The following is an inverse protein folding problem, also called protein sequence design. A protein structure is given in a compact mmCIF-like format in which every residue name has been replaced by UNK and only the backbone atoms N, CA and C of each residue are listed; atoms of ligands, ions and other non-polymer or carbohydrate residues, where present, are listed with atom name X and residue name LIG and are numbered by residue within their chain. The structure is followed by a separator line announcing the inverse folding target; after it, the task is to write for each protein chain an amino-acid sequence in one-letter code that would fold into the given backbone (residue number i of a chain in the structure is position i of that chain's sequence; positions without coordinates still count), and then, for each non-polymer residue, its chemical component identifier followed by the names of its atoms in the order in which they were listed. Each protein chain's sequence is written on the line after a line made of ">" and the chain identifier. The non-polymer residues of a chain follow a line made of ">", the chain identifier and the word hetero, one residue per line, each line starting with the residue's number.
data_IF_665137896982
#
_entry.id   IF_665137896982
#
_cell.length_a   1.000
_cell.length_b   1.000
_cell.length_c   1.000
_cell.angle_alpha   90.00
_cell.angle_beta   90.00
_cell.angle_gamma   90.00
#
_symmetry.space_group_name_H-M   'P 1'
#
loop_
_entity.id
_entity.type
_entity.pdbx_description
1 polymer ?
#
# COMPACT_ATOMS: atom_id res chain seq x y z
N UNK A 1 11.08 0.25 8.80
CA UNK A 1 11.41 0.06 6.97
C UNK A 1 11.78 1.77 6.68
N UNK A 2 12.74 2.18 5.28
CA UNK A 2 12.96 2.84 4.57
C UNK A 2 11.49 3.53 3.97
N UNK A 3 11.15 2.30 3.40
CA UNK A 3 10.03 2.81 2.36
C UNK A 3 8.50 1.60 2.84
N UNK A 4 7.78 2.00 2.67
CA UNK A 4 6.38 1.34 2.48
C UNK A 4 5.91 1.34 1.11
N UNK A 5 4.85 0.39 0.82
CA UNK A 5 4.30 0.13 -0.33
C UNK A 5 2.78 0.13 -0.24
N UNK A 6 2.30 0.40 -1.40
CA UNK A 6 0.78 0.26 -1.69
C UNK A 6 0.50 -0.56 -2.93
N UNK A 7 0.08 -1.94 -2.75
CA UNK A 7 -0.30 -2.40 -3.69
C UNK A 7 -1.37 -2.32 -4.61
N UNK A 8 -1.36 -2.16 -5.77
CA UNK A 8 -2.27 -2.15 -6.76
C UNK A 8 -2.59 -3.19 -7.67
N UNK A 9 -4.14 -3.27 -8.57
CA UNK A 9 -4.39 -4.29 -9.06
C UNK A 9 -4.39 -3.68 -10.50
N UNK A 10 -4.27 -2.69 -10.76
CA UNK A 10 -4.22 -1.80 -11.91
C UNK A 10 -3.04 -0.64 -11.88
N UNK A 11 -2.81 -0.30 -12.89
CA UNK A 11 -1.54 0.67 -13.36
C UNK A 11 -1.99 2.08 -12.74
N UNK A 12 -1.95 2.70 -11.92
CA UNK A 12 -1.95 3.81 -11.23
C UNK A 12 -2.28 5.22 -12.45
N UNK A 13 -2.83 6.18 -12.61
CA UNK A 13 -3.65 7.37 -13.46
C UNK A 13 -1.69 8.08 -13.81
N UNK A 14 -1.49 8.49 -15.36
CA UNK A 14 -0.39 9.02 -15.07
C UNK A 14 -0.72 10.66 -15.71
N UNK A 15 -0.12 11.84 -15.49
CA UNK A 15 0.78 11.82 -13.77
C UNK A 15 -0.12 11.64 -12.94
N UNK A 16 0.52 11.32 -12.10
CA UNK A 16 0.01 10.64 -10.76
C UNK A 16 -0.44 11.72 -9.96
N UNK A 17 -1.96 11.58 -9.50
CA UNK A 17 -2.54 12.43 -8.99
C UNK A 17 -2.10 13.09 -7.48
N UNK A 18 -3.10 13.75 -6.75
CA UNK A 18 -2.54 14.32 -5.54
C UNK A 18 -3.07 13.59 -4.68
N UNK A 19 -3.75 12.87 -5.17
CA UNK A 19 -4.93 12.08 -4.52
C UNK A 19 -5.19 10.66 -4.94
N UNK A 20 -4.93 9.12 -4.57
CA UNK A 20 -5.32 7.90 -5.20
C UNK A 20 -6.88 7.88 -4.63
N UNK A 21 -7.92 7.23 -4.97
CA UNK A 21 -9.24 6.68 -4.71
C UNK A 21 -8.96 5.82 -3.95
N UNK A 22 -9.06 5.40 -2.69
CA UNK A 22 -9.05 4.22 -1.81
C UNK A 22 -9.63 3.17 -2.26
N UNK A 23 -8.85 1.99 -1.88
CA UNK A 23 -9.39 0.82 -2.29
C UNK A 23 -10.79 0.61 -1.35
N UNK A 24 -11.70 -0.23 -2.01
CA UNK A 24 -12.77 -0.95 -1.00
C UNK A 24 -12.41 -1.55 0.41
N UNK A 25 -11.31 -2.05 0.45
CA UNK A 25 -10.58 -2.47 1.92
C UNK A 25 -10.37 -1.23 2.76
N UNK A 26 -9.74 -0.45 2.20
CA UNK A 26 -9.01 1.07 2.99
C UNK A 26 -10.37 1.84 3.73
N UNK A 27 -11.09 1.95 2.87
CA UNK A 27 -12.67 2.59 2.80
C UNK A 27 -13.36 1.94 3.94
N UNK A 28 -13.61 0.64 4.18
CA UNK A 28 -14.05 0.11 4.73
C UNK A 28 -13.43 0.22 6.33
N UNK A 29 -12.07 0.00 6.27
CA UNK A 29 -11.55 0.21 7.52
C UNK A 29 -11.41 1.21 8.27
N UNK A 30 -11.07 2.16 7.35
CA UNK A 30 -10.34 3.41 7.67
C UNK A 30 -9.14 3.70 7.78
N UNK A 31 -8.52 3.10 7.23
CA UNK A 31 -7.03 3.27 7.07
C UNK A 31 -6.70 3.00 5.65
N UNK A 32 -5.44 3.34 5.18
CA UNK A 32 -4.61 2.79 4.11
C UNK A 32 -3.72 1.70 5.01
N UNK A 33 -3.66 0.57 3.91
CA UNK A 33 -2.90 -0.78 4.16
C UNK A 33 -1.87 -0.27 3.33
N UNK A 34 -0.73 -0.54 3.34
CA UNK A 34 0.60 -0.65 3.38
C UNK A 34 1.30 -2.01 3.43
N UNK A 35 2.01 -2.27 2.86
CA UNK A 35 2.89 -3.51 3.14
C UNK A 35 4.72 -3.03 3.56
N UNK A 36 5.44 -3.99 3.65
CA UNK A 36 6.90 -3.88 3.59
C UNK A 36 7.57 -4.40 2.84
N UNK A 37 8.53 -4.67 2.52
CA UNK A 37 8.97 -5.24 1.09
C UNK A 37 9.12 -7.06 0.88
N UNK A 38 9.01 -7.14 2.69
CA UNK A 38 9.38 -8.70 2.59
C UNK A 38 8.08 -9.45 2.75
N UNK A 39 6.98 -8.52 2.85
CA UNK A 39 5.08 -8.89 3.28
C UNK A 39 4.58 -8.82 1.48
N UNK A 40 5.11 -8.00 0.70
CA UNK A 40 4.70 -8.03 -0.39
C UNK A 40 3.61 -9.41 -1.19
N UNK A 41 4.46 -10.10 -1.37
CA UNK A 41 4.52 -12.12 -1.73
C UNK A 41 2.94 -12.14 -1.03
N UNK A 42 3.08 -12.30 0.06
CA UNK A 42 1.77 -13.11 0.66
C UNK A 42 0.62 -11.68 0.93
N UNK A 43 0.57 -10.44 0.69
CA UNK A 43 -0.03 -9.89 0.70
C UNK A 43 -0.84 -9.89 -0.38
N UNK A 44 -0.12 -9.85 -1.69
CA UNK A 44 0.02 -10.22 -2.96
C UNK A 44 -0.80 -11.50 -3.10
N UNK A 45 -0.55 -12.70 -2.65
CA UNK A 45 -1.16 -13.88 -2.67
C UNK A 45 -2.65 -13.78 -2.07
N UNK A 46 -3.02 -12.99 -1.05
CA UNK A 46 -3.80 -13.18 -0.13
C UNK A 46 -5.21 -11.99 -0.78
N UNK A 47 -4.79 -10.92 -1.42
CA UNK A 47 -5.59 -10.65 -1.52
C UNK A 47 -5.76 -10.12 -3.03
N UNK A 48 -5.14 -10.32 -3.95
CA UNK A 48 -4.68 -9.71 -5.40
C UNK A 48 -4.46 -11.17 -6.35
N UNK A 49 -5.09 -12.35 -5.72
CA UNK A 49 -5.16 -13.66 -6.38
C UNK A 49 -5.42 -13.63 -7.84
N UNK A 50 -6.63 -12.81 -8.06
CA UNK A 50 -7.03 -13.13 -9.19
C UNK A 50 -6.07 -11.90 -10.04
N UNK A 51 -5.21 -10.92 -9.78
CA UNK A 51 -4.51 -10.36 -11.02
C UNK A 51 -3.61 -11.24 -11.39
N UNK A 52 -3.53 -10.97 -12.83
CA UNK A 52 -1.97 -11.58 -13.83
C UNK A 52 -0.57 -10.71 -13.02
N UNK A 53 -1.00 -9.45 -13.05
CA UNK A 53 -0.05 -8.36 -12.24
C UNK A 53 -0.55 -7.46 -11.35
N UNK A 54 0.52 -7.10 -10.71
CA UNK A 54 0.49 -5.80 -9.62
C UNK A 54 1.24 -4.91 -9.77
N UNK A 55 0.59 -3.81 -9.11
CA UNK A 55 1.66 -2.12 -9.62
C UNK A 55 1.65 -2.15 -7.94
N UNK A 56 3.24 -1.26 -7.42
CA UNK A 56 3.88 -0.83 -6.36
C UNK A 56 3.92 0.62 -6.30
N UNK A 57 3.01 0.90 -5.44
CA UNK A 57 3.50 2.73 -5.04
C UNK A 57 4.57 2.67 -3.84
N UNK A 58 5.73 2.72 -4.29
CA UNK A 58 6.78 2.75 -3.36
C UNK A 58 7.03 4.46 -2.24
N UNK A 59 6.71 4.08 -1.20
CA UNK A 59 6.84 5.40 -0.32
C UNK A 59 7.51 5.79 0.47
N UNK A 60 8.03 6.87 0.82
CA UNK A 60 9.56 6.73 2.11
C UNK A 60 8.60 6.99 3.26
N UNK A 61 8.87 6.33 4.18
CA UNK A 61 8.43 6.10 5.49
C UNK A 61 8.09 8.00 5.94
N UNK A 62 9.78 7.99 6.25
CA UNK A 62 10.19 9.47 6.54
C UNK A 62 9.55 10.72 6.56
N UNK A 63 8.86 10.72 4.77
CA UNK A 63 7.98 11.80 4.00
C UNK A 63 6.44 11.31 4.90
N UNK A 64 5.87 9.97 4.84
CA UNK A 64 4.88 10.11 5.50
C UNK A 64 4.40 10.22 6.80
N UNK A 65 5.59 9.91 7.80
CA UNK A 65 5.94 10.41 9.26
C UNK A 65 5.29 12.01 9.16
N UNK A 66 5.29 13.11 7.62
CA UNK A 66 5.27 14.01 8.51
C UNK A 66 4.18 14.65 8.16
N UNK A 67 3.14 14.14 7.61
CA UNK A 67 2.03 14.41 7.22
C UNK A 67 1.09 13.32 7.94
N UNK A 68 1.59 12.49 8.23
CA UNK A 68 0.63 11.31 8.48
C UNK A 68 0.70 10.36 10.05
N UNK A 69 0.22 9.67 10.90
CA UNK A 69 0.51 8.67 11.48
C UNK A 69 0.66 7.56 10.74
N UNK A 70 1.72 6.88 11.26
CA UNK A 70 1.69 5.78 10.80
C UNK A 70 1.44 4.61 12.17
N UNK A 71 0.97 3.41 11.66
CA UNK A 71 0.85 2.37 12.72
C UNK A 71 1.48 1.50 12.45
N UNK A 72 2.10 0.10 12.88
CA UNK A 72 2.42 -0.61 12.47
C UNK A 72 1.84 -2.09 13.46
N UNK A 73 1.32 -3.04 12.38
CA UNK A 73 0.18 -4.40 13.27
C UNK A 73 0.66 -5.49 12.76
N UNK A 74 1.13 -6.32 13.59
CA UNK A 74 1.49 -7.66 13.29
C UNK A 74 2.81 -8.08 13.89
N UNK A 75 3.15 -9.28 14.22
CA UNK A 75 4.49 -9.27 14.83
C UNK A 75 5.90 -9.15 13.96
N UNK A 76 5.54 -8.50 12.48
CA UNK A 76 6.71 -7.98 11.94
C UNK A 76 6.99 -6.31 12.28
N UNK A 77 5.92 -6.13 12.64
CA UNK A 77 5.40 -4.73 12.01
C UNK A 77 4.25 -4.15 11.30
#
# INVERSE_FOLDING_TARGET
>A
PTYIYKILAEAPPQPLPHALELSPLDAKDGFIHMSIANRIPETASLFFSKASSIWLLKVSTEKVQEDAKLIWEGPEG
#
